data_IF_988960260042
#
_entry.id   IF_988960260042
#
_cell.length_a   1.000
_cell.length_b   1.000
_cell.length_c   1.000
_cell.angle_alpha   90.00
_cell.angle_beta   90.00
_cell.angle_gamma   90.00
#
_symmetry.space_group_name_H-M   'P 1'
#
loop_
_entity.id
_entity.type
_entity.pdbx_description
1 polymer ?
#
# COMPACT_ATOMS: atom_id res chain seq x y z
N UNK A 1 6.60 -13.60 12.72
CA UNK A 1 6.45 -12.57 12.95
C UNK A 1 7.62 -11.79 14.58
N UNK A 2 8.12 -11.20 14.31
CA UNK A 2 9.54 -10.65 15.67
C UNK A 2 9.00 -9.39 16.33
N UNK A 3 9.12 -9.38 17.28
CA UNK A 3 8.51 -8.81 18.52
C UNK A 3 9.80 -7.90 18.51
N UNK A 4 10.64 -7.84 18.23
CA UNK A 4 11.66 -6.64 18.57
C UNK A 4 12.75 -6.65 17.07
N UNK A 5 13.57 -6.09 16.84
CA UNK A 5 14.55 -5.87 16.08
C UNK A 5 16.04 -7.04 16.44
N UNK A 6 15.89 -6.92 17.19
CA UNK A 6 17.07 -8.14 17.65
C UNK A 6 16.59 -9.68 17.59
N UNK A 7 15.45 -9.80 17.54
CA UNK A 7 14.96 -11.33 17.44
C UNK A 7 14.56 -11.92 16.00
N UNK A 8 15.48 -10.87 15.12
CA UNK A 8 15.29 -11.11 13.37
C UNK A 8 16.48 -12.27 13.05
N UNK A 9 16.28 -13.11 13.25
CA UNK A 9 16.87 -14.50 12.05
C UNK A 9 17.31 -14.30 11.19
N UNK A 10 18.26 -13.33 10.53
CA UNK A 10 18.67 -13.08 9.21
C UNK A 10 18.87 -14.01 8.38
N UNK A 11 19.53 -15.43 9.07
CA UNK A 11 19.98 -16.64 8.52
C UNK A 11 18.79 -17.75 7.73
N UNK A 12 17.38 -17.21 8.46
CA UNK A 12 16.55 -17.74 7.34
C UNK A 12 15.78 -17.09 6.75
N UNK A 13 16.65 -16.03 6.19
CA UNK A 13 15.24 -15.11 5.48
C UNK A 13 16.36 -15.07 3.79
N UNK A 14 15.52 -15.09 2.97
CA UNK A 14 15.98 -14.80 1.14
C UNK A 14 17.10 -14.55 1.17
N UNK A 15 17.80 -14.16 0.24
CA UNK A 15 18.86 -13.42 -0.08
C UNK A 15 18.72 -11.54 -0.48
N UNK A 16 16.69 -11.58 -0.96
CA UNK A 16 15.98 -10.36 -1.41
C UNK A 16 14.86 -10.69 -0.37
N UNK A 17 15.04 -9.31 0.07
CA UNK A 17 13.41 -9.45 1.45
C UNK A 17 13.20 -7.77 1.59
N UNK A 18 12.34 -7.64 1.99
CA UNK A 18 11.13 -7.09 2.32
C UNK A 18 11.20 -6.74 4.17
N UNK A 19 11.67 -6.53 5.14
CA UNK A 19 11.01 -6.17 6.40
C UNK A 19 9.79 -4.69 6.82
N UNK A 20 8.93 -5.47 7.27
CA UNK A 20 7.93 -4.78 7.63
C UNK A 20 7.42 -4.85 8.53
N UNK A 21 6.67 -3.49 9.41
CA UNK A 21 6.09 -3.64 10.38
C UNK A 21 4.36 -3.81 10.33
N UNK A 22 3.73 -4.08 11.22
CA UNK A 22 2.22 -4.32 10.78
C UNK A 22 0.95 -3.42 11.75
N UNK A 23 1.72 -2.08 11.47
CA UNK A 23 0.78 -1.61 12.86
C UNK A 23 1.11 -0.03 12.28
N UNK A 24 1.48 -0.02 11.10
CA UNK A 24 1.82 1.29 10.75
C UNK A 24 1.71 1.77 9.06
N UNK A 25 2.45 3.14 9.00
CA UNK A 25 2.81 3.07 7.52
C UNK A 25 4.20 4.04 7.32
N UNK A 26 4.49 3.35 6.49
CA UNK A 26 6.25 3.26 5.99
C UNK A 26 7.55 2.63 6.89
N UNK A 27 7.07 1.99 8.18
CA UNK A 27 8.04 0.57 8.50
C UNK A 27 8.27 -0.12 7.83
N UNK A 28 9.33 0.35 6.80
CA UNK A 28 9.46 -0.58 5.31
C UNK A 28 10.68 -0.34 4.91
N UNK A 29 11.89 -1.59 5.23
CA UNK A 29 13.07 -1.52 4.69
C UNK A 29 13.12 -2.45 3.53
N UNK A 30 13.99 -1.98 2.44
CA UNK A 30 13.88 -2.95 1.52
C UNK A 30 15.43 -3.60 1.35
N UNK A 31 16.01 -5.02 1.38
CA UNK A 31 17.22 -5.86 1.27
C UNK A 31 16.85 -6.17 -0.22
N UNK A 32 17.98 -5.66 -0.85
CA UNK A 32 17.81 -6.41 -2.36
C UNK A 32 19.10 -7.27 -2.20
N UNK A 33 20.14 -6.80 -1.06
CA UNK A 33 21.07 -8.36 -1.30
C UNK A 33 21.87 -8.33 0.36
N UNK A 34 21.84 -9.39 0.93
CA UNK A 34 21.44 -9.55 2.27
C UNK A 34 22.62 -9.59 2.45
N UNK A 35 23.55 -9.95 1.98
CA UNK A 35 25.32 -10.12 2.23
C UNK A 35 25.75 -8.67 2.45
N UNK A 36 25.36 -7.66 1.43
CA UNK A 36 26.02 -6.33 1.48
C UNK A 36 25.38 -5.73 2.34
N UNK A 37 24.15 -5.99 2.79
CA UNK A 37 23.13 -5.42 3.85
C UNK A 37 23.52 -5.73 5.32
N UNK A 38 24.40 -6.74 5.36
CA UNK A 38 24.57 -7.38 6.90
C UNK A 38 26.34 -6.76 6.96
N UNK A 39 26.91 -6.71 5.70
CA UNK A 39 28.29 -5.80 5.76
C UNK A 39 28.08 -3.88 5.83
N UNK A 40 27.32 -3.63 5.11
CA UNK A 40 27.52 -2.52 5.56
C UNK A 40 26.07 -2.03 6.71
N UNK A 41 27.34 -1.83 7.63
CA UNK A 41 26.93 -1.52 9.17
C UNK A 41 25.95 -0.21 9.00
N UNK A 42 26.32 0.79 7.88
CA UNK A 42 25.54 2.02 7.78
C UNK A 42 24.17 1.88 7.96
N UNK A 43 24.01 1.17 6.56
CA UNK A 43 22.90 0.81 5.79
C UNK A 43 22.14 -0.42 6.91
N UNK A 44 22.54 -1.20 7.64
CA UNK A 44 21.84 -1.66 8.74
C UNK A 44 21.41 -1.19 9.75
N UNK A 45 22.35 -0.58 10.21
CA UNK A 45 22.14 1.06 11.68
C UNK A 45 20.66 1.38 11.51
N UNK A 46 20.89 2.48 10.18
CA UNK A 46 19.73 3.28 9.76
C UNK A 46 18.32 2.15 9.79
N UNK A 47 18.59 0.45 9.14
CA UNK A 47 17.30 -0.18 8.52
C UNK A 47 16.45 -0.41 9.85
N UNK A 48 17.61 -0.96 11.07
CA UNK A 48 17.62 -0.89 12.51
C UNK A 48 16.90 -0.03 13.29
N UNK A 49 17.42 1.09 13.52
CA UNK A 49 16.73 2.35 13.94
C UNK A 49 15.54 2.72 13.48
N UNK A 50 15.28 2.73 12.12
CA UNK A 50 13.75 3.02 11.72
C UNK A 50 12.99 1.91 12.10
N UNK A 51 13.39 0.74 12.26
CA UNK A 51 11.90 -0.63 12.66
C UNK A 51 12.00 -0.57 13.96
N UNK A 52 12.72 -0.20 14.93
CA UNK A 52 13.25 0.45 16.16
C UNK A 52 11.90 1.90 16.69
N UNK A 53 12.64 2.72 16.04
CA UNK A 53 10.92 3.69 16.10
C UNK A 53 10.00 3.57 15.57
N UNK A 54 10.07 2.89 14.67
CA UNK A 54 8.70 2.36 14.30
C UNK A 54 7.66 1.80 15.05
N UNK A 55 8.41 0.63 15.82
CA UNK A 55 7.70 -0.36 16.61
C UNK A 55 7.55 0.37 17.83
N UNK A 56 7.86 1.67 18.49
CA UNK A 56 7.28 2.69 19.08
C UNK A 56 6.54 3.54 19.32
N UNK A 57 6.24 3.59 17.76
CA UNK A 57 5.15 5.24 17.16
C UNK A 57 3.87 3.97 16.92
N UNK A 58 2.90 5.13 17.62
CA UNK A 58 1.37 4.23 17.33
C UNK A 58 0.84 5.11 16.20
N UNK A 59 0.41 5.12 15.24
CA UNK A 59 -0.17 5.53 14.28
C UNK A 59 -1.70 6.49 14.33
N UNK A 60 -2.06 5.58 15.81
CA UNK A 60 -3.59 6.27 16.05
C UNK A 60 -3.20 7.76 17.47
N UNK A 61 -1.91 7.57 17.97
CA UNK A 61 -1.65 8.73 18.39
C UNK A 61 -1.09 9.84 17.89
N UNK A 62 -0.80 9.50 16.32
CA UNK A 62 -0.38 10.59 15.74
C UNK A 62 -1.12 11.19 14.89
N UNK A 63 -2.18 9.97 14.12
CA UNK A 63 -3.28 11.06 13.32
C UNK A 63 -4.27 10.49 13.18
N UNK A 64 -4.76 9.63 14.72
CA UNK A 64 -6.17 9.29 14.98
C UNK A 64 -6.71 8.04 13.89
N UNK A 65 -5.49 7.26 13.21
CA UNK A 65 -5.97 6.21 12.91
C UNK A 65 -6.71 5.58 13.65
N UNK A 66 -7.58 4.98 13.74
CA UNK A 66 -8.48 4.10 15.02
C UNK A 66 -8.05 2.79 14.62
N UNK A 67 -7.66 1.91 13.75
CA UNK A 67 -7.54 0.64 13.38
C UNK A 67 -5.95 0.46 13.91
N UNK A 68 -5.36 1.18 14.01
CA UNK A 68 -4.05 1.00 14.86
C UNK A 68 -3.96 1.10 16.06
N UNK A 69 -4.94 1.28 16.83
CA UNK A 69 -4.39 1.62 18.39
C UNK A 69 -4.41 0.76 19.30
N UNK A 70 -4.95 -0.39 18.93
CA UNK A 70 -4.85 -1.77 19.76
C UNK A 70 -4.20 -3.28 19.06
N UNK A 71 -2.97 -2.84 17.84
CA UNK A 71 -2.49 -4.34 17.06
C UNK A 71 -1.46 -3.75 17.88
N UNK A 72 -0.86 -4.62 18.17
CA UNK A 72 0.26 -5.05 18.44
C UNK A 72 1.29 -4.84 18.31
N UNK A 73 2.33 -4.15 17.79
CA UNK A 73 3.25 -3.59 16.91
C UNK A 73 4.52 -5.16 17.17
N UNK A 74 4.82 -5.71 15.97
CA UNK A 74 5.73 -6.68 15.09
C UNK A 74 6.30 -6.38 14.08
N UNK A 75 7.51 -6.63 13.62
CA UNK A 75 8.34 -7.06 12.15
C UNK A 75 7.52 -8.52 11.76
N UNK A 76 7.93 -8.14 10.46
CA UNK A 76 7.62 -9.73 9.37
C UNK A 76 8.72 -9.37 8.11
N UNK A 77 8.90 -10.63 7.75
CA UNK A 77 9.89 -10.70 6.54
C UNK A 77 9.10 -10.86 5.71
N UNK A 78 8.76 -10.28 4.15
CA UNK A 78 8.33 -10.69 3.18
C UNK A 78 9.25 -10.95 1.74
N UNK A 79 8.88 -11.78 0.71
CA UNK A 79 9.82 -11.87 -0.17
C UNK A 79 9.29 -10.74 -0.99
N UNK A 80 10.58 -10.08 -1.96
CA UNK A 80 11.02 -9.03 -2.63
C UNK A 80 10.50 -8.63 -4.11
N UNK A 81 9.27 -8.38 -4.04
CA UNK A 81 8.49 -8.56 -5.70
C UNK A 81 9.54 -7.57 -6.93
N UNK A 82 9.51 -7.97 -7.87
CA UNK A 82 9.58 -7.32 -8.37
C UNK A 82 11.44 -7.49 -9.21
N UNK A 83 11.90 -7.01 -10.69
CA UNK A 83 13.12 -7.30 -10.96
C UNK A 83 13.62 -6.15 -9.98
N UNK A 84 14.67 -6.54 -9.74
CA UNK A 84 15.65 -5.36 -8.32
C UNK A 84 16.32 -4.40 -9.03
N UNK A 85 16.49 -4.75 -9.89
CA UNK A 85 17.62 -3.63 -11.07
C UNK A 85 16.91 -2.95 -11.96
N UNK A 86 15.22 -3.24 -12.19
CA UNK A 86 14.34 -2.39 -12.96
C UNK A 86 13.46 -1.15 -11.96
N UNK A 87 12.49 -0.80 -13.09
CA UNK A 87 11.42 0.24 -12.66
C UNK A 87 10.47 -0.11 -11.32
N UNK A 88 9.89 0.65 -10.76
CA UNK A 88 9.19 0.91 -9.25
C UNK A 88 8.43 -0.25 -9.64
N UNK A 89 7.56 -0.88 -8.83
CA UNK A 89 6.58 -1.59 -9.42
C UNK A 89 5.46 -0.45 -9.57
N UNK A 90 4.24 -0.96 -10.18
CA UNK A 90 2.91 -0.45 -10.29
C UNK A 90 1.79 -0.83 -9.50
N UNK A 91 1.73 -0.02 -8.41
CA UNK A 91 1.18 -0.01 -7.50
C UNK A 91 -0.89 0.42 -8.17
N UNK A 92 -1.68 -0.93 -7.70
CA UNK A 92 -2.67 -0.68 -8.04
C UNK A 92 -3.73 -0.66 -6.89
N UNK A 93 -4.29 0.57 -6.78
CA UNK A 93 -4.94 0.77 -5.45
C UNK A 93 -6.89 0.96 -5.94
N UNK A 94 -6.93 -0.39 -5.21
CA UNK A 94 -8.86 -0.21 -5.87
C UNK A 94 -9.30 -0.02 -5.24
N UNK A 95 -10.37 1.01 -5.04
CA UNK A 95 -11.19 1.28 -3.59
C UNK A 95 -12.84 1.44 -3.98
N UNK A 96 -12.71 0.09 -2.83
CA UNK A 96 -14.26 -0.59 -3.11
C UNK A 96 -15.23 0.45 -1.95
N UNK A 97 -16.39 0.42 -2.46
CA UNK A 97 -17.23 1.46 -1.60
C UNK A 97 -18.68 0.14 -1.44
N UNK A 98 -19.02 0.08 -0.40
CA UNK A 98 -19.80 -1.23 -0.18
C UNK A 98 -20.12 -2.75 -1.19
N UNK A 99 -19.03 -3.11 -1.61
CA UNK A 99 -18.76 -4.06 -2.67
C UNK A 99 -18.97 -3.37 -4.21
N UNK A 100 -18.64 -2.28 -4.36
CA UNK A 100 -19.09 -1.47 -5.87
C UNK A 100 -16.99 -0.58 -5.94
N UNK A 101 -16.29 -1.22 -6.91
CA UNK A 101 -15.52 -0.72 -7.16
C UNK A 101 -15.94 1.13 -7.77
N UNK A 102 -14.93 1.66 -7.02
CA UNK A 102 -15.67 2.91 -7.23
C UNK A 102 -14.07 3.63 -8.43
N UNK A 103 -13.21 3.38 -8.27
CA UNK A 103 -12.07 3.45 -9.12
C UNK A 103 -10.90 2.62 -8.65
N UNK A 104 -10.15 2.95 -9.59
CA UNK A 104 -8.78 2.13 -9.54
C UNK A 104 -7.73 3.47 -9.60
N UNK A 105 -6.97 3.62 -8.70
CA UNK A 105 -5.49 4.60 -8.15
C UNK A 105 -4.44 3.63 -8.90
N UNK A 106 -3.88 4.20 -9.90
CA UNK A 106 -2.69 3.70 -10.40
C UNK A 106 -1.64 4.79 -10.09
N UNK A 107 -0.38 4.27 -9.76
CA UNK A 107 0.37 4.40 -8.87
C UNK A 107 1.94 4.12 -9.81
N UNK A 108 2.95 5.16 -10.49
CA UNK A 108 3.49 4.80 -11.36
C UNK A 108 4.73 5.29 -10.96
N UNK A 109 6.22 5.03 -10.95
CA UNK A 109 7.54 5.73 -10.49
C UNK A 109 7.45 6.05 -9.05
N UNK A 110 7.09 5.74 -8.20
CA UNK A 110 6.92 5.51 -6.66
C UNK A 110 7.96 6.19 -6.13
N UNK A 111 9.29 5.94 -6.33
CA UNK A 111 10.57 6.14 -5.68
C UNK A 111 11.18 7.26 -6.38
N UNK A 112 11.09 7.84 -7.72
CA UNK A 112 11.59 8.25 -8.70
C UNK A 112 11.14 9.78 -9.29
N UNK A 113 9.82 9.76 -8.96
CA UNK A 113 8.74 10.75 -9.28
C UNK A 113 7.07 10.56 -9.31
N UNK A 114 6.67 9.74 -7.98
CA UNK A 114 5.75 9.21 -7.94
C UNK A 114 4.35 10.42 -8.75
N UNK A 115 4.04 9.22 -9.54
CA UNK A 115 2.55 10.04 -10.32
C UNK A 115 1.36 9.01 -10.36
N UNK A 116 0.22 9.67 -9.80
CA UNK A 116 -1.25 8.44 -9.87
C UNK A 116 -2.06 8.87 -10.81
N UNK A 117 -3.16 8.21 -11.03
CA UNK A 117 -4.12 8.66 -12.26
C UNK A 117 -5.25 7.61 -11.82
N UNK A 118 -6.33 8.40 -11.68
CA UNK A 118 -7.80 7.11 -10.93
C UNK A 118 -8.11 6.91 -12.57
N UNK A 119 -8.30 5.84 -12.59
CA UNK A 119 -8.91 4.71 -14.01
C UNK A 119 -10.50 3.96 -13.52
N UNK A 120 -11.60 3.74 -14.54
CA UNK A 120 -12.51 2.99 -14.27
C UNK A 120 -12.19 1.90 -14.22
N UNK A 121 -13.12 0.80 -13.80
CA UNK A 121 -13.19 -1.03 -14.22
C UNK A 121 -12.74 -1.37 -15.95
N UNK A 122 -12.72 -0.29 -16.63
CA UNK A 122 -12.81 -0.51 -18.10
C UNK A 122 -11.79 0.45 -18.22
N UNK A 123 -10.50 0.66 -17.59
CA UNK A 123 -9.78 1.54 -17.88
C UNK A 123 -9.37 2.42 -18.49
N UNK A 124 -10.66 3.69 -18.27
CA UNK A 124 -10.56 4.57 -18.31
C UNK A 124 -10.47 5.53 -17.58
N UNK A 125 -10.06 6.60 -17.83
CA UNK A 125 -9.18 7.71 -16.86
C UNK A 125 -10.60 8.60 -16.28
N UNK A 126 -10.91 8.34 -15.07
CA UNK A 126 -11.67 9.20 -14.37
C UNK A 126 -11.84 10.62 -14.59
N UNK A 127 -13.12 11.59 -14.12
CA UNK A 127 -13.17 12.72 -14.60
C UNK A 127 -12.60 13.58 -13.81
N UNK A 128 -11.78 13.28 -12.33
CA UNK A 128 -10.65 14.12 -11.54
C UNK A 128 -9.32 13.38 -11.56
N UNK A 129 -8.13 14.27 -11.12
CA UNK A 129 -7.02 14.33 -10.29
C UNK A 129 -6.78 14.23 -9.22
N UNK A 130 -5.78 13.32 -8.96
CA UNK A 130 -4.86 14.23 -7.66
C UNK A 130 -3.90 14.85 -7.51
N UNK A 131 -3.53 15.27 -6.59
CA UNK A 131 -2.25 16.37 -6.42
C UNK A 131 -0.90 16.05 -7.27
N UNK A 132 -0.52 14.48 -7.68
CA UNK A 132 0.52 14.00 -8.55
C UNK A 132 -0.15 13.54 -9.54
N UNK A 133 -0.56 14.34 -10.37
CA UNK A 133 -1.49 13.05 -11.44
C UNK A 133 -0.77 13.39 -12.69
N UNK A 134 -0.63 12.33 -12.97
CA UNK A 134 0.26 11.97 -14.42
C UNK A 134 -0.92 12.22 -15.72
N UNK A 135 -0.08 12.62 -16.25
CA UNK A 135 -0.38 13.21 -17.94
C UNK A 135 -0.96 12.23 -18.97
N UNK A 136 0.04 10.78 -17.96
CA UNK A 136 -0.25 9.84 -19.40
C UNK A 136 -0.77 8.45 -19.01
N UNK A 137 -1.93 8.06 -19.70
CA UNK A 137 -2.00 6.17 -18.72
C UNK A 137 -1.51 5.46 -18.86
N UNK A 138 -0.96 4.81 -17.81
CA UNK A 138 -0.04 3.55 -17.81
C UNK A 138 -0.83 2.49 -18.57
N UNK A 139 0.05 1.02 -19.09
CA UNK A 139 -0.40 0.39 -19.94
C UNK A 139 -1.70 -0.37 -18.98
N UNK A 140 -2.39 -1.20 -19.67
CA UNK A 140 -3.76 -2.18 -19.00
C UNK A 140 -3.03 -3.26 -18.60
N UNK A 141 -3.09 -3.45 -16.84
CA UNK A 141 -2.77 -4.73 -16.46
C UNK A 141 -3.14 -5.53 -17.14
N UNK A 142 -2.80 -7.08 -17.62
CA UNK A 142 -3.13 -8.04 -17.93
C UNK A 142 -4.16 -8.98 -17.50
N UNK A 143 -4.18 -8.63 -15.89
CA UNK A 143 -4.84 -9.13 -14.80
C UNK A 143 -5.80 -8.61 -14.21
N UNK A 144 -5.98 -7.71 -15.58
CA UNK A 144 -7.28 -6.65 -14.58
C UNK A 144 -8.16 -7.05 -14.25
N UNK A 145 -8.93 -7.86 -14.47
CA UNK A 145 -10.81 -8.79 -14.63
C UNK A 145 -10.36 -9.37 -12.85
N UNK A 146 -9.14 -10.31 -12.96
CA UNK A 146 -8.84 -10.82 -11.56
C UNK A 146 -8.42 -9.99 -10.69
N UNK A 147 -8.08 -8.86 -10.85
CA UNK A 147 -7.89 -7.91 -9.97
C UNK A 147 -8.76 -7.32 -8.95
N UNK A 148 -9.77 -7.22 -9.85
CA UNK A 148 -11.15 -6.38 -9.23
C UNK A 148 -11.86 -7.85 -8.69
N UNK A 149 -11.55 -9.01 -9.86
CA UNK A 149 -12.75 -10.15 -8.57
C UNK A 149 -12.04 -10.04 -7.05
N UNK A 150 -10.60 -9.83 -7.32
CA UNK A 150 -9.86 -10.34 -6.00
C UNK A 150 -10.68 -9.27 -4.51
N UNK A 151 -10.60 -7.96 -5.62
CA UNK A 151 -10.58 -6.63 -4.52
C UNK A 151 -12.25 -6.59 -4.28
N UNK A 152 -13.06 -7.02 -4.73
CA UNK A 152 -14.60 -6.91 -4.73
C UNK A 152 -14.81 -8.36 -3.19
N UNK A 153 -14.01 -9.52 -3.59
CA UNK A 153 -14.02 -10.54 -2.57
C UNK A 153 -13.64 -10.11 -1.15
N UNK A 154 -12.23 -9.47 -1.28
CA UNK A 154 -11.45 -9.08 0.00
C UNK A 154 -12.53 -7.93 0.40
N UNK A 155 -13.29 -7.00 -0.13
CA UNK A 155 -13.95 -5.82 0.15
C UNK A 155 -15.34 -6.43 1.06
N UNK A 156 -15.22 -7.70 0.83
CA UNK A 156 -16.46 -8.02 1.35
C UNK A 156 -17.13 -7.89 2.86
N UNK A 157 -16.28 -7.59 3.48
CA UNK A 157 -16.53 -7.31 5.17
C UNK A 157 -16.41 -5.88 5.71
N UNK A 158 -16.28 -5.16 4.56
CA UNK A 158 -15.89 -3.37 4.93
C UNK A 158 -16.64 -2.94 3.96
N UNK A 159 -17.54 -1.40 4.75
CA UNK A 159 -18.14 -0.64 3.79
C UNK A 159 -17.27 0.28 2.85
N UNK A 160 -15.63 0.47 3.39
CA UNK A 160 -14.87 1.18 2.57
C UNK A 160 -13.51 0.42 3.12
N UNK A 161 -13.06 -0.29 2.26
CA UNK A 161 -11.64 -0.54 1.84
C UNK A 161 -10.55 -0.12 0.67
N UNK A 162 -9.36 0.34 0.74
CA UNK A 162 -8.76 0.35 -0.55
C UNK A 162 -7.77 -0.86 -0.49
N UNK A 163 -8.08 -1.88 -1.76
CA UNK A 163 -7.25 -2.72 -1.79
C UNK A 163 -5.92 -2.88 -2.68
N UNK A 164 -4.86 -2.73 -1.83
CA UNK A 164 -3.34 -2.59 -2.80
C UNK A 164 -2.56 -4.10 -3.14
N UNK A 165 -2.36 -3.41 -4.40
CA UNK A 165 -2.42 -4.75 -5.28
C UNK A 165 -1.12 -4.66 -6.39
N UNK A 166 -0.51 -5.40 -6.56
CA UNK A 166 0.86 -5.72 -7.36
C UNK A 166 0.48 -6.43 -8.57
N UNK A 167 0.93 -6.38 -9.80
CA UNK A 167 0.46 -7.41 -10.65
C UNK A 167 2.25 -7.60 -11.23
N UNK A 168 2.42 -8.37 -11.37
CA UNK A 168 3.81 -8.90 -11.55
C UNK A 168 4.25 -10.20 -12.20
N UNK A 169 4.39 -10.04 -13.71
CA UNK A 169 4.26 -11.42 -14.40
C UNK A 169 2.49 -11.52 -15.10
N UNK A 170 2.06 -12.75 -14.54
CA UNK A 170 0.83 -13.59 -14.95
C UNK A 170 0.58 -13.61 -12.86
N UNK A 171 1.26 -12.94 -11.93
CA UNK A 171 0.94 -13.15 -10.46
C UNK A 171 0.42 -12.27 -9.75
N UNK A 172 -0.99 -11.92 -8.99
CA UNK A 172 -1.21 -11.03 -8.45
C UNK A 172 -0.93 -11.02 -6.87
N UNK A 173 -0.76 -9.87 -6.40
CA UNK A 173 0.08 -9.95 -5.04
C UNK A 173 -0.88 -9.02 -4.32
N UNK A 174 -0.95 -9.38 -2.98
CA UNK A 174 -2.08 -8.47 -2.06
C UNK A 174 -0.80 -7.91 -0.97
N UNK A 175 -0.79 -6.16 -1.66
CA UNK A 175 0.24 -5.79 -0.59
C UNK A 175 -0.38 -5.34 0.97
N UNK A 176 -1.57 -4.31 0.64
CA UNK A 176 -1.85 -3.81 2.07
C UNK A 176 -3.46 -4.10 1.99
N UNK A 177 -4.68 -4.12 3.15
CA UNK A 177 -5.91 -3.90 2.99
C UNK A 177 -5.75 -2.28 3.67
N UNK A 178 -6.43 -1.48 3.37
CA UNK A 178 -6.08 0.23 3.69
C UNK A 178 -7.75 0.83 4.01
N UNK A 179 -7.63 1.11 5.12
CA UNK A 179 -9.23 1.89 5.34
C UNK A 179 -8.99 3.25 5.77
N UNK A 180 -7.81 3.81 5.68
CA UNK A 180 -8.07 5.70 5.97
C UNK A 180 -6.59 5.98 4.86
N UNK A 181 -6.88 5.73 3.66
CA UNK A 181 -6.24 6.30 2.82
C UNK A 181 -5.80 7.65 2.80
N UNK A 182 -4.67 8.08 3.27
CA UNK A 182 -3.66 9.61 3.59
C UNK A 182 -4.30 10.81 5.00
N UNK A 183 -4.86 9.47 5.47
CA UNK A 183 -5.59 10.03 6.74
C UNK A 183 -6.84 10.85 6.15
N UNK A 184 -7.51 10.39 5.37
CA UNK A 184 -8.72 10.60 4.74
C UNK A 184 -8.51 11.94 4.12
N UNK A 185 -7.03 12.78 3.86
CA UNK A 185 -6.86 14.07 3.10
C UNK A 185 -6.47 14.24 1.97
N UNK A 186 -7.02 13.38 1.17
CA UNK A 186 -6.48 13.43 -0.51
C UNK A 186 -7.57 14.65 -0.99
N UNK A 187 -6.56 14.99 -1.71
CA UNK A 187 -7.33 16.32 -2.24
C UNK A 187 -7.44 15.90 -3.98
N UNK A 188 -8.76 16.48 -4.44
CA UNK A 188 -9.43 15.97 -5.97
C UNK A 188 -9.37 17.55 -6.24
N UNK A 189 -9.22 17.23 -7.53
CA UNK A 189 -9.16 17.93 -8.70
C UNK A 189 -10.47 18.11 -9.88
N UNK A 190 -11.29 17.81 -10.36
CA UNK A 190 -12.13 19.29 -9.56
C UNK A 190 -12.62 18.63 -7.95
N UNK A 191 -12.72 19.86 -6.88
CA UNK A 191 -13.27 19.57 -5.61
C UNK A 191 -14.40 19.03 -5.03
N UNK A 192 -15.24 19.11 -6.11
CA UNK A 192 -16.72 18.19 -6.04
C UNK A 192 -16.77 16.69 -6.34
N UNK A 193 -15.48 16.06 -6.52
CA UNK A 193 -15.26 14.80 -6.34
C UNK A 193 -15.22 13.75 -5.03
N UNK A 194 -14.66 14.77 -4.44
CA UNK A 194 -14.11 14.63 -2.96
C UNK A 194 -15.59 14.37 -2.35
N UNK A 195 -16.98 15.25 -2.29
CA UNK A 195 -18.15 14.44 -2.25
C UNK A 195 -18.19 13.69 -3.42
N UNK A 196 -18.22 13.36 -4.02
CA UNK A 196 -19.23 13.07 -5.10
C UNK A 196 -18.36 11.15 -4.59
N UNK A 197 -17.49 11.01 -4.16
CA UNK A 197 -16.89 9.16 -3.69
C UNK A 197 -16.93 9.19 -2.35
N UNK A 198 -17.37 10.46 -1.37
CA UNK A 198 -17.97 10.47 0.19
C UNK A 198 -19.46 9.92 -0.01
N UNK A 199 -20.11 10.34 -0.99
CA UNK A 199 -21.45 9.93 -1.61
C UNK A 199 -22.08 8.44 -1.26
N UNK A 200 -20.76 7.96 -1.92
CA UNK A 200 -20.63 5.98 -2.48
C UNK A 200 -20.64 5.86 -0.82
N UNK A 201 -20.13 6.02 0.20
CA UNK A 201 -19.88 5.23 1.19
C UNK A 201 -21.36 5.58 2.20
N UNK A 202 -21.94 5.20 1.90
CA UNK A 202 -23.83 5.02 2.30
C UNK A 202 -23.33 4.47 4.05
N UNK A 203 -23.97 5.38 5.14
CA UNK A 203 -23.69 4.81 6.56
C UNK A 203 -24.85 3.66 7.00
N UNK A 204 -24.34 2.58 6.79
CA UNK A 204 -25.42 1.35 7.86
C UNK A 204 -25.22 2.90 8.66
N UNK A 205 -26.37 2.96 9.48
CA UNK A 205 -26.71 3.33 10.58
C UNK A 205 -26.27 2.19 11.82
N UNK A 206 -25.36 2.58 12.47
CA UNK A 206 -24.97 1.76 13.64
C UNK A 206 -25.79 2.36 14.42
N UNK A 207 -26.78 1.23 14.62
CA UNK A 207 -27.82 1.02 15.25
C UNK A 207 -27.38 0.53 16.71
#
# INVERSE_FOLDING_TARGET
>A
MYKSVNEIDFSKLPQSFVLKTNHDCGGVVLVKDKDTFLKDSKSFNEAITKLTNHLNTNFYTMYREWHYKDIEPRIFAEEMLGDTQKHSLIDYKIHTMQNIISHIEVITDRHTGQKEIAMDTKWHKVPFDYEKKSLQIPQKPIMLGEMLDMSLLLAQAFQYVRVDLYCVEMNIYVGELTFTPAGGTDKFTPQEWDKKLGDLWKHARIE
#
